data_IF_133576482566
#
_entry.id   IF_133576482566
#
_cell.length_a   1.000
_cell.length_b   1.000
_cell.length_c   1.000
_cell.angle_alpha   90.00
_cell.angle_beta   90.00
_cell.angle_gamma   90.00
#
_symmetry.space_group_name_H-M   'P 1'
#
loop_
_entity.id
_entity.type
_entity.pdbx_description
1 polymer ?
#
# COMPACT_ATOMS: atom_id res chain seq x y z
N UNK A 1 26.76 6.53 -10.85
CA UNK A 1 26.56 7.66 -10.01
C UNK A 1 26.22 6.87 -8.46
N UNK A 2 26.58 7.34 -7.37
CA UNK A 2 25.98 6.49 -6.01
C UNK A 2 24.94 6.97 -5.69
N UNK A 3 24.27 5.84 -5.39
CA UNK A 3 22.81 6.41 -4.59
C UNK A 3 22.51 7.66 -3.66
N UNK A 4 22.18 8.25 -4.03
CA UNK A 4 21.70 9.23 -2.83
C UNK A 4 20.92 8.53 -1.84
N UNK A 5 21.36 8.66 -0.88
CA UNK A 5 20.61 8.18 0.86
C UNK A 5 18.93 8.80 0.66
N UNK A 6 17.79 8.33 0.32
CA UNK A 6 17.09 8.77 0.43
C UNK A 6 15.88 8.50 1.85
N UNK A 7 15.57 9.67 2.62
CA UNK A 7 14.72 9.94 3.86
C UNK A 7 14.41 8.04 4.64
N UNK A 8 14.36 7.87 6.03
CA UNK A 8 13.87 7.04 6.77
C UNK A 8 12.63 6.28 5.85
N UNK A 9 12.35 4.96 6.44
CA UNK A 9 11.59 4.20 6.05
C UNK A 9 10.06 4.92 6.78
N UNK A 10 9.18 4.40 5.83
CA UNK A 10 7.93 4.88 5.57
C UNK A 10 7.24 4.13 7.04
N UNK A 11 5.69 4.82 7.29
CA UNK A 11 5.27 4.39 8.50
C UNK A 11 4.53 3.52 8.50
N UNK A 12 4.53 2.72 7.77
CA UNK A 12 3.41 1.74 7.23
C UNK A 12 4.31 1.02 5.56
N UNK A 13 4.31 -0.37 5.81
CA UNK A 13 4.81 -1.20 4.78
C UNK A 13 3.67 -2.09 4.52
N UNK A 14 3.25 -2.48 3.62
CA UNK A 14 2.11 -3.64 3.06
C UNK A 14 3.21 -4.55 2.30
N UNK A 15 3.60 -5.86 2.65
CA UNK A 15 4.74 -6.85 2.64
C UNK A 15 4.33 -8.09 2.79
N UNK A 16 4.31 -9.40 2.00
CA UNK A 16 4.51 -10.45 2.25
C UNK A 16 5.51 -10.57 3.40
N UNK A 17 4.79 -11.66 3.97
CA UNK A 17 5.37 -12.23 5.41
C UNK A 17 6.80 -13.76 4.50
N UNK A 18 8.00 -13.28 4.35
CA UNK A 18 8.97 -14.34 4.43
C UNK A 18 9.80 -14.62 5.17
N UNK A 19 9.93 -16.14 5.63
CA UNK A 19 10.88 -16.37 6.72
C UNK A 19 11.82 -17.11 5.24
N UNK A 20 13.14 -16.17 5.83
CA UNK A 20 14.48 -17.03 5.22
C UNK A 20 14.73 -15.96 4.64
N UNK A 21 16.10 -15.30 5.05
CA UNK A 21 16.99 -14.77 4.14
C UNK A 21 16.90 -14.02 2.57
N UNK A 22 15.48 -13.81 2.18
CA UNK A 22 15.22 -13.09 0.67
C UNK A 22 14.51 -11.93 0.81
N UNK A 23 14.68 -11.01 0.18
CA UNK A 23 14.23 -10.16 0.08
C UNK A 23 12.74 -9.85 0.21
N UNK A 24 11.93 -9.27 0.69
CA UNK A 24 10.19 -9.29 0.69
C UNK A 24 9.89 -8.88 -0.36
N UNK A 25 8.73 -9.52 -0.73
CA UNK A 25 7.56 -8.50 -1.83
C UNK A 25 7.21 -7.54 -0.98
N UNK A 26 7.25 -6.21 -1.55
CA UNK A 26 6.34 -5.14 -0.96
C UNK A 26 5.41 -4.51 -2.18
N UNK A 27 4.70 -4.16 -1.54
CA UNK A 27 3.16 -3.85 -2.12
C UNK A 27 2.67 -2.54 -2.67
N UNK A 28 3.11 -1.40 -1.53
CA UNK A 28 2.62 -0.88 -0.71
C UNK A 28 3.26 -0.06 0.58
N UNK A 29 3.02 0.96 0.65
CA UNK A 29 3.53 1.54 1.87
C UNK A 29 2.38 2.76 2.86
N UNK A 30 2.71 3.75 3.71
CA UNK A 30 1.85 4.51 4.38
C UNK A 30 2.79 5.26 5.21
N UNK A 31 2.48 6.88 4.79
CA UNK A 31 2.64 8.12 5.64
C UNK A 31 1.62 8.75 6.73
N UNK A 32 1.67 8.95 7.84
CA UNK A 32 1.13 9.93 8.70
C UNK A 32 1.39 10.53 9.40
N UNK A 33 0.59 11.74 9.26
CA UNK A 33 1.02 13.05 9.86
C UNK A 33 -0.08 13.67 11.39
N UNK A 34 0.59 13.93 12.30
CA UNK A 34 -0.63 14.46 13.29
C UNK A 34 -1.78 15.60 12.77
N UNK A 35 -0.96 16.79 11.83
CA UNK A 35 -1.97 17.83 11.67
C UNK A 35 -1.92 17.46 10.19
N UNK A 36 -3.40 18.00 9.54
CA UNK A 36 -3.79 18.57 8.65
C UNK A 36 -3.16 19.68 8.06
N UNK A 37 -2.13 19.29 7.20
CA UNK A 37 -1.53 20.51 6.61
C UNK A 37 -2.34 20.81 5.08
N UNK A 38 -2.55 22.45 4.86
CA UNK A 38 -3.06 22.09 3.66
C UNK A 38 -2.21 21.95 2.27
N UNK A 39 -2.52 21.45 1.53
CA UNK A 39 -1.92 21.35 0.01
C UNK A 39 -0.99 21.96 -0.79
N UNK A 40 -0.72 23.21 -0.22
CA UNK A 40 0.63 24.32 -0.29
C UNK A 40 1.63 23.38 0.85
N UNK A 41 1.41 23.20 1.81
CA UNK A 41 2.10 22.39 3.20
C UNK A 41 3.40 21.42 2.16
N UNK A 42 5.00 22.37 3.07
CA UNK A 42 6.23 21.84 2.47
C UNK A 42 6.51 20.69 2.69
N UNK A 43 5.33 20.14 3.69
CA UNK A 43 5.61 18.78 3.96
C UNK A 43 4.77 18.23 3.79
N UNK A 44 3.49 18.58 3.59
CA UNK A 44 2.29 17.29 2.99
C UNK A 44 3.02 17.27 1.23
N UNK A 45 3.38 18.21 0.81
CA UNK A 45 4.68 17.98 -0.54
C UNK A 45 5.79 17.10 -0.49
N UNK A 46 6.95 17.39 0.70
CA UNK A 46 7.69 16.58 0.81
C UNK A 46 7.54 14.92 0.93
N UNK A 47 6.68 14.58 1.87
CA UNK A 47 5.96 13.39 2.29
C UNK A 47 5.25 12.45 1.25
N UNK A 48 4.46 13.45 0.95
CA UNK A 48 3.18 12.85 -0.22
C UNK A 48 3.04 12.68 -1.31
N UNK A 49 4.27 14.27 -1.72
CA UNK A 49 4.06 13.76 -3.21
C UNK A 49 5.60 13.93 -3.83
N UNK A 50 6.59 12.98 -2.76
CA UNK A 50 8.05 13.00 -3.12
C UNK A 50 8.41 11.64 -2.92
N UNK A 51 8.13 11.69 -1.08
CA UNK A 51 8.80 10.37 -0.36
C UNK A 51 7.75 9.22 -0.62
N UNK A 52 6.92 9.46 -0.40
CA UNK A 52 6.14 8.16 -0.73
C UNK A 52 5.60 7.99 -2.06
N UNK A 53 5.29 8.72 -2.79
CA UNK A 53 5.49 7.74 -4.45
C UNK A 53 6.94 7.70 -4.86
N UNK A 54 7.83 7.94 -4.85
CA UNK A 54 9.25 7.54 -5.22
C UNK A 54 9.25 6.30 -4.41
N UNK A 55 8.98 5.72 -3.01
CA UNK A 55 8.84 3.97 -2.26
C UNK A 55 7.77 3.79 -3.33
N UNK A 56 6.86 3.96 -3.00
CA UNK A 56 5.65 3.29 -4.32
C UNK A 56 6.42 2.60 -5.46
N UNK A 57 7.23 3.61 -6.55
CA UNK A 57 8.15 3.10 -7.64
C UNK A 57 8.90 2.34 -7.31
N UNK A 58 9.63 2.63 -6.28
CA UNK A 58 11.01 1.51 -5.81
C UNK A 58 10.49 0.02 -6.04
N UNK A 59 9.20 0.13 -5.08
CA UNK A 59 8.16 -1.28 -4.94
C UNK A 59 7.73 -1.59 -6.24
N UNK A 60 7.28 -1.21 -7.28
CA UNK A 60 6.72 -1.10 -8.71
C UNK A 60 7.90 -1.79 -9.24
N UNK A 61 9.37 -0.98 -9.52
CA UNK A 61 10.01 -1.19 -10.25
C UNK A 61 10.85 -2.56 -9.67
N UNK A 62 10.70 -3.35 -8.45
CA UNK A 62 11.04 -4.68 -8.09
C UNK A 62 9.98 -5.66 -8.57
N UNK A 63 8.50 -5.61 -8.38
CA UNK A 63 7.36 -6.36 -8.61
C UNK A 63 7.29 -6.52 -10.29
N UNK A 64 7.86 -5.28 -10.74
CA UNK A 64 7.95 -5.74 -12.45
C UNK A 64 9.05 -6.46 -12.81
N UNK A 65 10.31 -6.94 -11.97
CA UNK A 65 11.29 -6.99 -12.22
C UNK A 65 11.13 -8.90 -12.07
N UNK A 66 10.50 -8.86 -11.10
CA UNK A 66 9.92 -10.15 -10.76
C UNK A 66 9.01 -10.85 -11.34
N UNK A 67 8.27 -10.66 -12.35
CA UNK A 67 7.23 -11.47 -13.51
C UNK A 67 8.25 -11.00 -14.95
N UNK A 68 9.54 -10.32 -14.77
CA UNK A 68 10.40 -10.15 -15.91
C UNK A 68 9.41 -9.09 -17.10
N UNK A 69 8.98 -7.99 -16.76
CA UNK A 69 8.15 -7.03 -17.47
C UNK A 69 7.13 -7.72 -18.77
N UNK A 70 6.73 -9.27 -18.45
CA UNK A 70 6.42 -9.74 -19.45
C UNK A 70 4.59 -8.86 -19.42
N UNK A 71 3.41 -9.27 -20.22
CA UNK A 71 2.45 -8.74 -20.49
C UNK A 71 1.63 -8.47 -18.97
N UNK A 72 1.69 -8.99 -18.04
CA UNK A 72 1.11 -8.67 -16.97
C UNK A 72 1.69 -7.55 -16.45
N UNK A 73 3.02 -6.89 -16.59
CA UNK A 73 2.88 -5.50 -16.28
C UNK A 73 2.23 -4.73 -16.20
N UNK A 74 1.17 -4.52 -17.16
CA UNK A 74 -0.03 -3.37 -17.22
C UNK A 74 -1.01 -3.30 -16.19
N UNK A 75 -1.00 -4.54 -14.88
CA UNK A 75 -1.97 -5.29 -14.43
C UNK A 75 -1.26 -4.59 -12.72
N UNK A 76 0.66 -4.53 -12.84
CA UNK A 76 0.91 -4.32 -11.18
C UNK A 76 0.36 -2.89 -10.88
N UNK A 77 0.35 -2.83 -10.11
CA UNK A 77 0.34 -1.68 -9.43
C UNK A 77 0.80 -1.41 -7.68
N UNK A 78 0.99 -0.23 -7.14
CA UNK A 78 1.60 -0.15 -5.82
C UNK A 78 0.53 0.70 -5.69
N UNK A 79 0.18 0.57 -3.83
CA UNK A 79 -0.89 1.38 -3.52
C UNK A 79 -0.40 2.12 -2.07
N UNK A 80 -0.90 2.86 -1.66
CA UNK A 80 -0.82 3.93 -0.26
C UNK A 80 -1.32 4.66 0.33
N UNK A 81 -1.09 5.25 1.60
CA UNK A 81 -2.16 5.82 2.13
C UNK A 81 -1.08 6.93 2.57
N UNK A 82 -1.33 8.81 2.10
CA UNK A 82 -1.31 9.55 2.90
C UNK A 82 -2.25 9.78 4.43
N UNK A 83 -1.97 9.89 5.70
CA UNK A 83 -2.58 10.45 6.48
C UNK A 83 -2.02 11.32 7.23
N UNK A 84 -3.09 12.38 7.07
CA UNK A 84 -2.77 13.87 7.64
C UNK A 84 -4.32 14.46 8.68
N UNK A 85 -3.88 14.20 10.08
CA UNK A 85 -4.97 13.98 11.54
C UNK A 85 -6.00 13.05 10.76
N UNK A 86 -7.16 13.77 11.05
CA UNK A 86 -8.32 12.77 10.99
C UNK A 86 -8.95 13.23 9.17
N UNK A 87 -7.72 12.95 8.19
CA UNK A 87 -8.04 12.95 6.99
C UNK A 87 -7.17 11.47 6.40
N UNK A 88 -7.21 11.10 5.12
CA UNK A 88 -6.67 9.85 4.49
C UNK A 88 -6.74 10.18 2.83
N UNK A 89 -5.39 10.12 2.33
CA UNK A 89 -5.61 10.07 0.98
C UNK A 89 -5.34 8.74 0.35
N UNK A 90 -5.75 8.18 -0.63
CA UNK A 90 -5.14 6.94 -1.25
C UNK A 90 -4.56 7.37 -2.07
N UNK A 91 -3.27 6.81 -2.45
CA UNK A 91 -2.18 6.99 -3.72
C UNK A 91 -1.99 5.56 -4.23
N UNK A 92 -2.03 5.42 -5.73
CA UNK A 92 -1.87 4.27 -6.65
C UNK A 92 -1.18 4.77 -7.36
N UNK A 93 -0.41 3.63 -7.98
CA UNK A 93 1.00 3.88 -8.53
C UNK A 93 0.94 2.99 -9.85
N UNK A 94 1.27 3.05 -11.01
CA UNK A 94 0.76 2.32 -12.22
C UNK A 94 2.17 2.20 -13.32
N UNK A 95 2.40 1.81 -13.87
CA UNK A 95 2.89 1.82 -14.88
C UNK A 95 2.32 1.35 -16.52
N UNK A 96 1.62 2.43 -17.19
CA UNK A 96 0.73 2.62 -18.39
C UNK A 96 1.72 2.16 -20.01
N UNK A 97 2.79 2.73 -19.82
CA UNK A 97 3.58 2.57 -20.52
C UNK A 97 5.35 2.18 -19.98
N UNK A 98 6.28 1.67 -20.61
CA UNK A 98 7.51 1.03 -20.78
C UNK A 98 8.09 1.86 -19.59
N UNK A 99 8.17 3.93 -20.09
CA UNK A 99 8.67 4.37 -19.07
C UNK A 99 8.21 5.24 -18.57
N UNK A 100 7.04 5.38 -18.25
CA UNK A 100 6.19 5.98 -17.66
C UNK A 100 5.32 5.79 -16.26
N UNK A 101 5.64 5.97 -15.20
CA UNK A 101 4.90 5.77 -14.02
C UNK A 101 3.69 6.92 -13.64
N UNK A 102 2.78 6.59 -13.76
CA UNK A 102 1.78 7.35 -13.49
C UNK A 102 1.55 7.41 -11.88
N UNK A 103 1.25 8.35 -11.18
CA UNK A 103 1.01 8.84 -10.04
C UNK A 103 -0.96 9.25 -9.60
N UNK A 104 -1.69 8.09 -9.65
CA UNK A 104 -3.11 8.46 -9.04
C UNK A 104 -3.26 8.76 -8.07
N UNK A 105 -4.36 10.00 -7.09
CA UNK A 105 -4.73 10.12 -6.15
C UNK A 105 -5.98 9.97 -6.03
N UNK A 106 -6.63 9.45 -5.14
CA UNK A 106 -7.93 9.72 -4.29
C UNK A 106 -8.54 10.76 -4.00
N UNK A 107 -9.86 10.92 -4.15
CA UNK A 107 -9.80 12.44 -3.17
C UNK A 107 -10.10 12.31 -1.94
N UNK A 108 -9.36 12.67 -1.38
CA UNK A 108 -8.95 13.32 0.45
C UNK A 108 -10.67 12.31 1.33
N UNK A 109 -10.68 11.85 1.95
CA UNK A 109 -11.75 11.20 3.14
C UNK A 109 -11.43 11.77 4.37
N UNK A 110 -12.11 12.64 4.54
CA UNK A 110 -12.13 13.49 5.90
C UNK A 110 -13.17 12.41 6.93
N UNK A 111 -12.62 11.82 8.21
CA UNK A 111 -13.09 11.61 9.01
C UNK A 111 -13.78 12.38 10.33
N UNK A 112 -15.06 12.30 10.29
CA UNK A 112 -15.62 13.26 11.10
C UNK A 112 -15.59 12.70 12.93
N UNK A 113 -14.87 13.73 13.50
CA UNK A 113 -15.26 13.52 15.10
C UNK A 113 -16.33 13.45 15.88
N UNK A 114 -17.32 13.35 15.07
CA UNK A 114 -18.63 13.84 15.35
C UNK A 114 -19.80 12.10 15.46
N UNK A 115 -20.04 11.26 16.07
CA UNK A 115 -20.85 10.09 15.47
C UNK A 115 -21.82 9.99 14.89
N UNK A 116 -22.42 11.57 14.73
CA UNK A 116 -23.36 11.69 14.47
C UNK A 116 -23.39 11.55 12.49
N UNK A 117 -21.50 11.58 12.58
CA UNK A 117 -21.12 11.63 11.05
C UNK A 117 -20.87 10.38 10.65
N UNK A 118 -20.88 9.32 11.52
CA UNK A 118 -20.23 7.73 11.26
C UNK A 118 -20.21 7.08 9.98
N UNK A 119 -21.63 7.45 9.60
CA UNK A 119 -22.04 6.43 8.60
C UNK A 119 -21.31 7.31 7.58
N UNK A 120 -21.50 8.52 7.11
CA UNK A 120 -21.03 8.78 6.09
C UNK A 120 -19.60 9.57 5.87
N UNK A 121 -18.83 9.43 6.62
CA UNK A 121 -17.20 9.93 6.84
C UNK A 121 -16.53 8.63 7.49
N UNK A 122 -16.92 7.57 8.04
CA UNK A 122 -15.89 6.36 8.06
C UNK A 122 -16.06 5.11 6.91
N UNK A 123 -17.47 5.16 7.11
CA UNK A 123 -17.41 3.84 6.04
C UNK A 123 -16.62 3.81 4.79
N UNK A 124 -16.50 5.54 4.10
CA UNK A 124 -15.77 5.58 2.98
C UNK A 124 -14.36 5.33 3.15
N UNK A 125 -13.70 5.49 4.34
CA UNK A 125 -12.24 5.39 5.03
C UNK A 125 -12.04 3.67 5.00
N UNK A 126 -13.60 3.01 5.44
CA UNK A 126 -13.16 1.35 5.36
C UNK A 126 -13.59 1.12 4.22
N UNK A 127 -14.08 1.57 3.24
CA UNK A 127 -14.30 0.73 1.54
C UNK A 127 -12.80 1.56 1.36
N UNK A 128 -12.31 2.63 1.24
CA UNK A 128 -10.73 3.01 0.85
C UNK A 128 -9.67 1.63 1.18
N UNK A 129 -9.45 1.57 2.45
CA UNK A 129 -9.13 0.64 2.95
C UNK A 129 -9.46 -0.69 2.73
N UNK A 130 -10.08 -1.45 2.17
CA UNK A 130 -10.57 -2.47 1.86
C UNK A 130 -10.67 -2.62 -0.13
N UNK A 131 -10.83 -1.15 -0.82
CA UNK A 131 -9.90 -1.41 -2.05
C UNK A 131 -8.49 -1.51 -1.85
N UNK A 132 -7.99 -0.90 -1.22
CA UNK A 132 -6.35 -1.05 -1.20
C UNK A 132 -5.93 -2.77 -0.59
N UNK A 133 -6.42 -3.04 -0.11
CA UNK A 133 -6.55 -4.92 0.32
C UNK A 133 -6.88 -5.69 -1.32
N UNK A 134 -7.49 -5.51 -1.83
CA UNK A 134 -8.28 -6.45 -3.03
C UNK A 134 -7.39 -5.88 -4.06
N UNK A 135 -6.89 -4.51 -4.50
CA UNK A 135 -5.30 -4.19 -5.21
C UNK A 135 -4.23 -5.15 -4.30
N UNK A 136 -3.62 -5.08 -3.46
CA UNK A 136 -2.41 -5.56 -3.03
C UNK A 136 -2.68 -7.05 -3.53
N UNK A 137 -4.04 -7.51 -3.07
CA UNK A 137 -4.39 -9.40 -3.50
C UNK A 137 -4.02 -9.96 -4.76
N UNK A 138 -4.46 -8.81 -5.43
CA UNK A 138 -4.56 -9.14 -7.08
C UNK A 138 -3.10 -9.23 -7.44
N UNK A 139 -2.43 -7.96 -7.16
CA UNK A 139 -1.30 -8.14 -7.38
C UNK A 139 -0.26 -9.37 -6.65
N UNK A 140 -0.14 -9.25 -5.80
CA UNK A 140 0.42 -10.80 -5.25
C UNK A 140 -0.18 -11.96 -5.96
N UNK A 141 -1.70 -12.18 -6.36
CA UNK A 141 -1.73 -13.28 -6.85
C UNK A 141 -1.26 -13.16 -8.58
N UNK A 142 -0.84 -12.19 -9.49
CA UNK A 142 -0.32 -11.57 -10.64
C UNK A 142 1.43 -12.29 -10.41
N UNK A 143 1.99 -11.95 -9.24
CA UNK A 143 3.35 -12.13 -8.95
C UNK A 143 3.52 -13.78 -9.18
N UNK A 144 2.45 -14.56 -8.17
CA UNK A 144 2.70 -15.44 -7.46
C UNK A 144 2.62 -16.40 -9.06
N UNK A 145 1.27 -15.92 -9.99
CA UNK A 145 0.92 -16.80 -10.89
C UNK A 145 2.36 -17.14 -11.82
N UNK A 146 3.49 -16.85 -11.92
CA UNK A 146 4.37 -16.92 -12.64
C UNK A 146 5.08 -18.12 -11.92
N UNK A 147 5.01 -18.47 -11.13
CA UNK A 147 5.83 -19.55 -10.18
C UNK A 147 4.47 -20.83 -9.96
N UNK A 148 4.31 -20.82 -10.89
CA UNK A 148 3.49 -22.35 -11.11
C UNK A 148 4.56 -23.69 -10.57
N UNK A 149 4.80 -23.49 -9.81
CA UNK A 149 4.59 -24.67 -8.58
C UNK A 149 3.22 -24.73 -8.13
N UNK A 150 2.26 -25.60 -8.04
CA UNK A 150 1.08 -25.78 -7.57
C UNK A 150 1.69 -25.67 -6.08
N UNK A 151 0.35 -24.80 -5.45
CA UNK A 151 0.50 -24.48 -4.26
C UNK A 151 -1.04 -23.56 -4.06
N UNK A 152 -1.61 -24.46 -4.08
CA UNK A 152 -3.13 -22.83 -3.86
C UNK A 152 -3.15 -23.29 -2.32
N UNK A 153 -2.07 -23.28 -1.35
CA UNK A 153 -2.40 -22.77 0.11
C UNK A 153 -2.23 -21.59 0.46
N UNK A 154 -3.55 -21.05 0.82
CA UNK A 154 -4.09 -19.84 1.61
C UNK A 154 -4.21 -20.22 2.83
N UNK A 155 -3.89 -21.57 3.71
CA UNK A 155 -3.99 -21.58 5.13
C UNK A 155 -3.21 -20.38 5.98
N UNK A 156 -1.94 -20.11 4.95
CA UNK A 156 -1.22 -18.76 6.03
C UNK A 156 -2.56 -17.74 6.46
N UNK A 157 -3.08 -17.59 4.99
CA UNK A 157 -3.81 -16.22 5.39
C UNK A 157 -5.15 -16.16 6.16
N UNK A 158 -5.91 -17.31 6.33
CA UNK A 158 -6.88 -17.87 7.26
C UNK A 158 -6.57 -17.51 9.01
N UNK A 159 -5.20 -18.02 8.63
CA UNK A 159 -4.32 -17.86 10.33
C UNK A 159 -4.44 -16.50 11.49
N UNK A 160 -4.06 -15.96 9.58
CA UNK A 160 -3.97 -14.44 10.13
C UNK A 160 -5.27 -13.65 10.55
N UNK A 161 -6.38 -14.23 10.78
CA UNK A 161 -7.78 -14.19 10.77
C UNK A 161 -8.35 -14.66 11.65
N UNK A 162 -7.64 -15.55 12.29
CA UNK A 162 -8.03 -16.34 13.73
C UNK A 162 -7.59 -15.42 14.67
N UNK A 163 -8.60 -15.38 15.25
CA UNK A 163 -8.35 -14.54 16.18
C UNK A 163 -7.93 -15.17 17.44
N UNK A 164 -6.77 -15.37 18.47
CA UNK A 164 -6.36 -16.17 19.19
C UNK A 164 -7.94 -16.12 20.32
N UNK A 165 -7.93 -17.20 20.68
CA UNK A 165 -8.58 -17.19 21.67
C UNK A 165 -8.74 -16.63 23.33
N UNK A 166 -9.35 -15.87 23.83
CA UNK A 166 -9.26 -15.20 24.93
C UNK A 166 -8.75 -16.13 25.88
N UNK A 167 -8.50 -15.62 26.66
CA UNK A 167 -7.68 -17.22 28.06
C UNK A 167 -9.13 -16.91 28.57
N UNK A 168 -9.32 -17.94 29.06
CA UNK A 168 -10.48 -18.31 30.04
C UNK A 168 -10.16 -17.55 31.11
N UNK A 169 -10.97 -16.58 31.90
CA UNK A 169 -10.69 -16.38 33.33
C UNK A 169 -10.84 -17.26 34.16
N UNK A 170 -9.96 -17.16 35.49
CA UNK A 170 -10.42 -18.48 36.49
C UNK A 170 -11.52 -17.77 37.42
#
# INVERSE_FOLDING_TARGET
MPRLKSGYKCDLIFRQYQNKHSIPLEFGASEAKPNIEDESGTKYMQEGLYKLPRVLKDMLDYLLQEINFDDRSKSIRTVGFLHSGLSSTMIELDRPTTYISRVSRSKAIAISPSVSKFGSTVLPALLSTWVCREIVKEVLQIVSSGDKVNSNDISWFEDCLERPTLPQMP
#
